data_IF_835330045176
#
_entry.id   IF_835330045176
#
_cell.length_a   1.000
_cell.length_b   1.000
_cell.length_c   1.000
_cell.angle_alpha   90.00
_cell.angle_beta   90.00
_cell.angle_gamma   90.00
#
_symmetry.space_group_name_H-M   'P 1'
#
loop_
_entity.id
_entity.type
_entity.pdbx_description
1 polymer ?
#
# COMPACT_ATOMS: atom_id res chain seq x y z
N UNK A 1 17.58 4.08 -25.38
CA UNK A 1 17.03 3.50 -24.60
C UNK A 1 17.14 3.49 -23.26
N UNK A 2 15.98 4.31 -22.42
CA UNK A 2 16.94 3.91 -21.29
C UNK A 2 16.35 2.85 -20.60
N UNK A 3 17.64 1.71 -19.64
CA UNK A 3 17.44 0.57 -19.17
C UNK A 3 16.05 0.96 -17.80
N UNK A 4 15.55 0.24 -18.26
CA UNK A 4 14.63 -0.64 -17.56
C UNK A 4 15.07 -1.24 -15.91
N UNK A 5 14.81 0.01 -14.95
CA UNK A 5 14.64 -1.08 -13.34
C UNK A 5 14.10 -1.84 -13.24
N UNK A 6 14.65 -3.13 -12.63
CA UNK A 6 13.85 -4.29 -11.87
C UNK A 6 13.04 -3.37 -10.67
N UNK A 7 11.80 -3.81 -10.36
CA UNK A 7 11.51 -3.53 -9.31
C UNK A 7 11.58 -4.25 -8.13
N UNK A 8 11.72 -4.08 -7.07
CA UNK A 8 12.45 -4.58 -5.65
C UNK A 8 11.10 -4.87 -4.65
N UNK A 9 11.31 -5.97 -4.73
CA UNK A 9 10.25 -6.58 -3.58
C UNK A 9 9.96 -6.08 -2.63
N UNK A 10 8.77 -5.42 -1.94
CA UNK A 10 8.48 -4.40 -0.84
C UNK A 10 6.70 -5.29 -0.21
N UNK A 11 7.04 -5.02 0.93
CA UNK A 11 5.56 -5.11 1.68
C UNK A 11 5.11 -3.98 2.41
N UNK A 12 3.38 -3.59 2.71
CA UNK A 12 2.53 -2.61 2.80
C UNK A 12 1.53 -3.63 3.96
N UNK A 13 2.00 -2.88 5.26
CA UNK A 13 0.44 -3.68 5.74
C UNK A 13 -0.43 -2.22 6.28
N UNK A 14 -1.66 -2.77 5.98
CA UNK A 14 -3.18 -1.90 6.40
C UNK A 14 -3.25 -2.05 7.74
N UNK A 15 -2.84 -1.96 9.13
CA UNK A 15 -3.20 -1.92 10.35
C UNK A 15 -4.43 -1.57 10.64
N UNK A 16 -5.63 -2.40 10.86
CA UNK A 16 -7.06 -1.49 10.97
C UNK A 16 -7.28 -2.14 12.65
N UNK A 17 -8.13 -0.83 13.18
CA UNK A 17 -8.66 -1.43 14.82
C UNK A 17 -9.97 -0.70 14.28
N UNK A 18 -11.01 -1.27 15.36
CA UNK A 18 -12.18 -0.70 15.66
C UNK A 18 -12.41 0.69 15.87
N UNK A 19 -13.10 1.62 15.26
CA UNK A 19 -13.89 3.07 15.45
C UNK A 19 -15.29 3.03 14.78
N UNK A 20 -15.22 4.54 14.11
CA UNK A 20 -16.55 4.83 13.57
C UNK A 20 -16.22 4.55 11.92
N UNK A 21 -16.36 3.97 11.17
CA UNK A 21 -16.94 2.13 11.42
C UNK A 21 -15.28 1.48 11.84
N UNK A 22 -14.17 2.12 11.50
CA UNK A 22 -12.97 1.63 11.86
C UNK A 22 -11.73 2.21 11.51
N UNK A 23 -10.50 2.40 11.87
CA UNK A 23 -9.46 3.30 11.71
C UNK A 23 -8.13 2.63 11.00
N UNK A 24 -7.71 3.12 10.40
CA UNK A 24 -6.61 2.52 9.72
C UNK A 24 -4.88 3.55 10.19
N UNK A 25 -3.84 2.55 10.46
CA UNK A 25 -2.72 3.45 10.51
C UNK A 25 -2.33 3.93 9.82
N UNK A 26 -1.96 5.10 9.51
CA UNK A 26 -0.84 5.76 8.66
C UNK A 26 0.28 6.44 9.34
N UNK A 27 1.22 6.41 8.48
CA UNK A 27 2.96 6.51 9.00
C UNK A 27 3.27 7.77 7.91
N UNK A 28 3.62 9.24 8.43
CA UNK A 28 4.61 10.45 7.83
C UNK A 28 5.72 9.93 7.68
N UNK A 29 6.09 9.45 6.12
CA UNK A 29 7.42 10.05 6.15
C UNK A 29 8.36 11.48 6.28
N UNK A 30 9.38 11.10 6.80
CA UNK A 30 10.42 12.15 6.86
C UNK A 30 10.76 12.65 5.19
N UNK A 31 10.43 14.03 5.79
CA UNK A 31 10.84 15.40 4.51
C UNK A 31 12.34 15.03 3.45
N UNK A 32 12.92 14.41 4.33
CA UNK A 32 14.46 13.85 4.17
C UNK A 32 14.61 12.51 3.11
N UNK A 33 13.67 12.20 3.21
CA UNK A 33 13.49 10.34 2.38
C UNK A 33 13.51 10.78 0.87
N UNK A 34 14.31 10.25 0.41
CA UNK A 34 14.05 10.07 -1.11
C UNK A 34 13.14 9.66 -2.07
N UNK A 35 12.15 8.81 -1.57
CA UNK A 35 11.03 8.46 -2.05
C UNK A 35 9.70 9.11 -1.17
N UNK A 36 8.36 8.92 -2.01
CA UNK A 36 7.26 10.30 -1.51
C UNK A 36 8.23 10.95 -0.04
N UNK A 37 8.25 11.75 0.02
CA UNK A 37 8.75 12.60 1.04
C UNK A 37 7.52 13.37 1.80
N UNK A 38 7.32 13.62 2.71
CA UNK A 38 6.22 14.02 3.66
C UNK A 38 5.04 13.24 3.64
N UNK A 39 4.97 12.34 2.76
CA UNK A 39 3.85 11.64 2.38
C UNK A 39 3.11 10.72 3.66
N UNK A 40 1.48 10.48 3.94
CA UNK A 40 1.17 9.65 4.47
C UNK A 40 0.68 7.86 3.54
N UNK A 41 1.65 7.51 4.30
CA UNK A 41 1.16 5.75 3.81
C UNK A 41 0.94 4.65 4.84
N UNK A 42 1.11 3.66 4.34
CA UNK A 42 0.69 2.68 5.07
C UNK A 42 2.03 2.04 5.54
N UNK A 43 2.76 1.65 7.09
CA UNK A 43 3.59 0.93 7.52
C UNK A 43 4.29 -0.16 6.43
N UNK A 44 5.14 -0.11 6.00
CA UNK A 44 6.08 -1.00 5.15
C UNK A 44 7.09 -0.69 4.47
N UNK A 45 8.06 -1.71 4.25
CA UNK A 45 9.04 -1.56 3.05
C UNK A 45 9.80 -2.88 2.51
N UNK A 46 10.85 -3.06 2.23
CA UNK A 46 11.72 -3.74 1.25
C UNK A 46 11.55 -5.12 1.96
N UNK A 47 11.99 -6.11 1.19
CA UNK A 47 12.10 -7.60 1.06
C UNK A 47 13.67 -7.47 1.36
N UNK A 48 13.85 -8.18 2.59
CA UNK A 48 16.03 -8.00 2.86
C UNK A 48 15.86 -9.31 3.05
N UNK A 49 17.45 -9.59 2.61
CA UNK A 49 17.42 -10.93 2.76
C UNK A 49 17.27 -12.11 4.07
N UNK A 50 17.33 -11.15 5.30
CA UNK A 50 16.89 -11.78 6.41
C UNK A 50 15.84 -12.38 6.27
N UNK A 51 14.50 -11.75 5.87
CA UNK A 51 13.09 -12.30 5.55
C UNK A 51 13.17 -13.56 4.70
N UNK A 52 13.99 -14.06 4.26
CA UNK A 52 13.94 -15.17 3.52
C UNK A 52 13.61 -16.30 4.55
N UNK A 53 12.82 -17.52 4.25
CA UNK A 53 12.39 -18.61 4.92
C UNK A 53 13.84 -19.48 5.11
N UNK A 54 14.60 -19.71 6.24
CA UNK A 54 15.08 -20.92 6.13
C UNK A 54 14.85 -22.25 5.08
N UNK A 55 16.10 -22.86 4.34
CA UNK A 55 16.24 -23.68 3.46
C UNK A 55 15.45 -25.08 4.67
N UNK A 56 14.28 -25.53 3.94
CA UNK A 56 13.44 -26.70 4.64
C UNK A 56 12.36 -26.62 5.43
N UNK A 57 12.41 -25.67 5.76
CA UNK A 57 11.23 -24.92 6.55
C UNK A 57 9.76 -25.09 5.91
N UNK A 58 8.67 -25.68 6.85
CA UNK A 58 7.52 -25.90 6.28
C UNK A 58 6.47 -24.49 6.19
N UNK A 59 6.41 -24.50 4.74
CA UNK A 59 5.14 -22.91 4.77
C UNK A 59 4.10 -23.34 4.52
N UNK A 60 3.15 -22.39 4.83
CA UNK A 60 1.61 -22.31 4.15
C UNK A 60 1.48 -22.15 2.47
N UNK A 61 0.41 -23.00 2.33
CA UNK A 61 0.49 -22.68 0.49
C UNK A 61 0.56 -20.86 0.02
N UNK A 62 0.74 -20.56 -0.95
CA UNK A 62 0.98 -18.85 -1.35
C UNK A 62 -0.62 -18.55 -1.76
N UNK A 63 -0.92 -17.24 -1.25
CA UNK A 63 -2.10 -16.28 -1.46
C UNK A 63 -1.97 -15.46 -2.47
N UNK A 64 -0.99 -15.00 -3.17
CA UNK A 64 -0.68 -14.71 -4.33
C UNK A 64 -0.41 -15.45 -5.09
N UNK A 65 -1.33 -15.72 -6.10
CA UNK A 65 -1.18 -16.58 -7.62
C UNK A 65 0.31 -16.34 -7.84
N UNK A 66 0.55 -15.78 -8.30
CA UNK A 66 2.43 -15.22 -8.96
C UNK A 66 3.26 -15.66 -8.06
N UNK A 67 3.04 -15.95 -6.98
CA UNK A 67 4.14 -15.87 -5.67
C UNK A 67 4.33 -18.31 -5.26
N UNK A 68 5.70 -18.11 -5.12
CA UNK A 68 6.10 -19.48 -4.08
C UNK A 68 5.88 -19.11 -2.99
N UNK A 69 5.55 -20.55 -2.11
CA UNK A 69 5.65 -19.99 -0.64
C UNK A 69 6.61 -19.60 0.05
N UNK A 70 7.75 -19.85 -0.42
CA UNK A 70 8.99 -19.18 0.04
C UNK A 70 9.05 -17.33 -0.25
N UNK A 71 8.53 -16.92 -1.23
CA UNK A 71 8.52 -15.73 -1.84
C UNK A 71 7.62 -15.16 -1.06
N UNK A 72 6.58 -15.69 -0.73
CA UNK A 72 5.23 -15.20 0.18
C UNK A 72 5.53 -15.29 1.31
N UNK A 73 5.95 -15.88 2.19
CA UNK A 73 6.63 -15.68 3.45
C UNK A 73 7.93 -14.38 3.83
N UNK A 74 8.28 -14.71 2.56
CA UNK A 74 9.31 -13.47 2.64
C UNK A 74 8.74 -12.16 2.58
N UNK A 75 7.95 -12.37 1.76
CA UNK A 75 6.65 -10.55 1.94
C UNK A 75 6.39 -10.51 3.71
N UNK A 76 5.79 -11.35 3.70
CA UNK A 76 4.49 -11.42 4.95
C UNK A 76 5.72 -11.38 5.83
N UNK A 77 7.42 -11.65 5.94
CA UNK A 77 8.18 -11.91 7.41
C UNK A 77 8.44 -10.00 7.16
N UNK A 78 8.95 -9.02 5.54
CA UNK A 78 9.45 -8.41 5.73
C UNK A 78 7.93 -7.28 6.16
N UNK A 79 6.68 -7.96 6.17
CA UNK A 79 5.41 -6.87 6.44
C UNK A 79 5.63 -6.75 7.83
N UNK A 80 5.44 -7.48 8.73
CA UNK A 80 5.51 -7.68 10.06
C UNK A 80 7.00 -7.12 10.73
N UNK A 81 8.01 -7.34 10.26
CA UNK A 81 9.35 -6.69 10.31
C UNK A 81 8.98 -4.92 10.44
N UNK A 82 8.75 -4.71 9.35
CA UNK A 82 8.75 -3.44 8.66
C UNK A 82 7.64 -2.41 9.70
N UNK A 83 6.45 -3.13 9.97
CA UNK A 83 5.35 -2.51 11.21
C UNK A 83 5.73 -2.32 12.29
N UNK A 84 7.03 -3.41 12.82
CA UNK A 84 7.61 -3.35 13.70
C UNK A 84 8.52 -2.83 13.94
N UNK A 85 9.65 -1.97 13.38
CA UNK A 85 10.43 -1.30 12.97
C UNK A 85 9.96 -0.01 13.27
N UNK A 86 8.61 0.33 12.35
CA UNK A 86 8.61 1.99 11.83
C UNK A 86 7.19 2.29 12.99
N UNK A 87 6.30 1.43 13.47
CA UNK A 87 4.98 1.56 14.24
C UNK A 87 5.51 1.38 15.79
N UNK A 88 6.51 0.01 15.83
CA UNK A 88 6.20 -0.92 16.97
C UNK A 88 5.17 -1.55 17.59
N UNK A 89 4.45 -1.94 16.81
CA UNK A 89 3.37 -3.06 16.55
C UNK A 89 3.80 -4.39 16.24
N UNK A 90 4.04 -5.28 16.68
CA UNK A 90 4.23 -6.65 16.75
C UNK A 90 3.01 -6.98 16.21
N UNK A 91 3.09 -7.82 14.56
CA UNK A 91 2.05 -8.75 14.43
C UNK A 91 2.60 -10.23 14.26
N UNK A 92 1.38 -11.34 13.57
CA UNK A 92 2.17 -12.82 13.35
C UNK A 92 1.62 -12.20 11.66
N UNK A 93 2.93 -13.28 11.33
CA UNK A 93 2.51 -13.63 9.77
C UNK A 93 1.60 -13.94 8.89
N UNK A 94 1.28 -15.08 9.82
CA UNK A 94 -0.16 -15.72 9.75
C UNK A 94 -1.35 -15.46 9.67
N UNK A 95 -1.46 -13.95 10.42
CA UNK A 95 -2.45 -13.25 10.43
C UNK A 95 -3.08 -12.23 9.23
N UNK A 96 -1.80 -12.08 8.67
CA UNK A 96 -1.71 -11.50 7.44
C UNK A 96 -2.83 -11.96 6.49
N UNK A 97 -3.74 -10.93 5.92
CA UNK A 97 -4.25 -11.19 4.66
C UNK A 97 -4.14 -10.48 3.65
N UNK A 98 -4.22 -11.04 2.31
CA UNK A 98 -3.53 -10.60 0.96
C UNK A 98 -4.62 -9.64 0.56
N UNK A 99 -4.18 -8.18 0.12
CA UNK A 99 -5.18 -6.89 0.02
C UNK A 99 -4.95 -6.65 -1.66
N UNK A 100 -3.73 -6.35 -1.81
CA UNK A 100 -3.62 -5.72 -3.29
C UNK A 100 -1.97 -5.47 -3.70
N UNK A 101 -1.75 -5.68 -4.67
CA UNK A 101 -0.74 -5.84 -5.57
C UNK A 101 -0.11 -4.33 -6.73
N UNK A 102 0.61 -3.64 -5.97
CA UNK A 102 1.12 -2.42 -6.79
C UNK A 102 2.06 -2.85 -7.58
N UNK A 103 2.84 -2.40 -8.81
CA UNK A 103 4.18 -2.19 -9.10
C UNK A 103 3.91 -0.80 -9.76
N UNK A 104 5.69 0.09 -8.90
CA UNK A 104 5.86 1.00 -9.77
C UNK A 104 6.10 1.46 -11.04
N UNK A 105 5.64 1.79 -12.28
CA UNK A 105 5.77 2.28 -13.34
C UNK A 105 7.01 2.17 -13.94
N UNK A 106 7.16 1.93 -15.05
CA UNK A 106 8.70 1.44 -15.73
C UNK A 106 9.21 2.75 -15.72
N UNK A 107 8.65 3.86 -15.76
CA UNK A 107 9.64 5.40 -15.89
C UNK A 107 10.51 5.39 -14.67
N UNK A 108 10.08 5.13 -13.76
CA UNK A 108 10.59 5.46 -12.49
C UNK A 108 11.92 4.68 -12.50
N UNK A 109 12.64 5.58 -11.42
CA UNK A 109 14.30 5.01 -11.28
C UNK A 109 14.21 4.09 -10.32
N UNK A 110 13.38 4.66 -9.35
CA UNK A 110 12.84 3.64 -7.79
C UNK A 110 12.06 2.73 -7.99
N UNK A 111 12.04 1.43 -8.01
CA UNK A 111 10.38 0.39 -8.39
C UNK A 111 10.60 -0.24 -7.67
N UNK A 112 9.27 -0.86 -7.30
CA UNK A 112 9.08 -1.88 -6.16
C UNK A 112 7.60 -2.50 -6.61
N UNK A 113 7.99 -3.52 -6.47
CA UNK A 113 6.79 -4.50 -6.12
C UNK A 113 6.13 -5.31 -4.83
N UNK A 114 4.95 -4.32 -4.96
CA UNK A 114 4.68 -4.21 -3.39
C UNK A 114 3.32 -5.04 -3.23
N UNK A 115 3.73 -6.07 -2.04
CA UNK A 115 2.55 -6.81 -1.77
C UNK A 115 1.80 -5.87 -0.23
N UNK A 116 1.00 -5.63 -0.53
CA UNK A 116 -0.06 -4.92 0.35
C UNK A 116 -1.01 -6.35 1.35
N UNK A 117 -0.91 -6.06 2.74
CA UNK A 117 -1.63 -7.18 3.71
C UNK A 117 -2.72 -6.06 4.24
N UNK A 118 -3.50 -7.21 5.38
CA UNK A 118 -4.53 -6.38 6.07
C UNK A 118 -4.26 -7.02 7.13
N UNK A 119 -3.98 -6.20 8.19
CA UNK A 119 -4.05 -7.21 9.85
C UNK A 119 -4.76 -6.30 10.60
N UNK A 120 -5.16 -6.74 11.70
CA UNK A 120 -6.21 -6.00 12.74
C UNK A 120 -4.93 -5.65 14.19
N UNK A 121 -4.66 -4.81 14.40
CA UNK A 121 -4.38 -4.55 15.48
C UNK A 121 -4.56 -5.25 16.52
N UNK A 122 -3.61 -5.95 17.33
CA UNK A 122 -3.56 -6.83 18.27
C UNK A 122 -3.63 -5.28 19.64
N UNK A 123 -4.65 -6.32 20.29
CA UNK A 123 -4.81 -5.80 21.77
C UNK A 123 -4.07 -5.49 22.57
N UNK A 124 -3.99 -4.93 23.26
CA UNK A 124 -3.25 -3.99 24.53
C UNK A 124 -1.48 -3.70 24.16
N UNK A 125 -1.32 -3.44 22.60
CA UNK A 125 -0.27 -3.17 22.07
C UNK A 125 0.06 -1.16 21.57
N UNK A 126 0.63 -0.22 22.14
CA UNK A 126 0.60 0.95 21.46
C UNK A 126 1.51 1.63 20.54
N UNK A 127 1.30 1.79 19.71
CA UNK A 127 2.05 1.89 18.39
C UNK A 127 3.00 3.51 18.65
N UNK A 128 3.56 3.34 17.93
CA UNK A 128 5.00 4.53 18.15
C UNK A 128 5.83 4.76 16.70
N UNK A 129 6.10 5.87 16.23
CA UNK A 129 6.35 5.49 15.14
C UNK A 129 8.12 5.66 15.80
N UNK A 130 9.03 5.47 14.70
CA UNK A 130 10.57 5.47 14.98
C UNK A 130 11.15 6.39 15.15
N UNK A 131 10.64 7.73 14.72
CA UNK A 131 11.08 8.65 14.79
C UNK A 131 11.70 9.15 13.66
N UNK A 132 12.79 8.21 13.13
CA UNK A 132 13.90 8.21 11.99
C UNK A 132 13.35 8.90 10.75
N UNK A 133 13.15 7.47 10.42
CA UNK A 133 12.17 7.63 8.84
C UNK A 133 11.15 7.95 9.03
N UNK A 134 9.87 7.63 9.59
CA UNK A 134 9.00 8.62 10.32
C UNK A 134 8.65 9.65 11.39
N UNK A 135 7.99 10.53 10.75
CA UNK A 135 7.75 11.78 11.50
C UNK A 135 6.72 11.92 12.35
N UNK A 136 5.11 11.46 12.38
CA UNK A 136 4.47 11.02 12.49
C UNK A 136 3.29 9.78 12.26
N UNK A 137 2.14 9.61 13.15
CA UNK A 137 1.29 8.57 12.90
C UNK A 137 0.10 9.13 12.91
N UNK A 138 -0.48 8.66 12.56
CA UNK A 138 -2.37 9.14 12.33
C UNK A 138 -3.37 8.15 12.69
N UNK A 139 -4.12 7.86 13.13
CA UNK A 139 -5.61 6.61 13.02
C UNK A 139 -6.26 7.64 12.43
N UNK A 140 -7.19 7.36 11.61
CA UNK A 140 -7.90 7.69 10.97
C UNK A 140 -9.22 6.37 10.08
N UNK A 141 -10.00 7.07 10.28
CA UNK A 141 -11.30 6.67 9.54
C UNK A 141 -10.97 6.92 8.08
N UNK A 142 -11.73 5.83 6.98
CA UNK A 142 -11.14 6.66 5.53
C UNK A 142 -11.85 7.78 5.33
N UNK A 143 -13.61 8.39 5.76
CA UNK A 143 -13.83 9.96 5.69
C UNK A 143 -12.87 10.70 6.28
N UNK A 144 -12.24 10.68 7.38
CA UNK A 144 -11.33 11.46 8.12
C UNK A 144 -10.18 12.09 7.15
N UNK A 145 -9.56 10.59 6.57
CA UNK A 145 -8.09 10.31 5.62
C UNK A 145 -8.96 11.34 4.19
N UNK A 146 -9.91 11.50 4.25
CA UNK A 146 -10.26 12.08 2.54
C UNK A 146 -10.60 13.63 3.03
N UNK A 147 -11.28 13.81 4.03
CA UNK A 147 -11.16 14.77 4.40
C UNK A 147 -10.24 15.91 4.62
N UNK A 148 -9.30 15.23 4.99
CA UNK A 148 -7.81 15.92 5.40
C UNK A 148 -7.11 15.69 4.25
N UNK A 149 -7.22 15.15 3.40
CA UNK A 149 -6.42 15.43 1.96
C UNK A 149 -6.98 16.37 1.35
N UNK A 150 -8.51 16.81 0.97
CA UNK A 150 -8.79 17.46 0.45
C UNK A 150 -8.49 18.94 1.04
N UNK A 151 -8.57 18.97 2.54
CA UNK A 151 -7.72 20.23 3.17
C UNK A 151 -6.39 20.02 2.95
N UNK A 152 -6.01 19.69 1.77
CA UNK A 152 -4.16 19.46 2.33
C UNK A 152 -3.41 19.02 3.12
N UNK A 153 -3.93 18.76 4.16
CA UNK A 153 -3.54 18.29 5.39
C UNK A 153 -3.05 16.78 5.12
N UNK A 154 -2.94 16.47 4.24
CA UNK A 154 -2.19 14.86 3.89
C UNK A 154 -1.95 14.85 2.80
N UNK A 155 -0.54 14.59 2.24
CA UNK A 155 -0.36 14.15 1.27
C UNK A 155 -0.62 12.54 1.04
N UNK A 156 -1.17 11.94 0.42
CA UNK A 156 -1.69 10.73 -0.18
C UNK A 156 -1.24 10.25 -1.44
N UNK A 157 -0.09 9.04 -1.88
CA UNK A 157 0.38 8.60 -2.66
C UNK A 157 -0.83 7.48 -3.31
N UNK A 158 -1.20 7.37 -4.31
CA UNK A 158 -2.32 6.71 -5.18
C UNK A 158 -2.39 5.67 -5.05
N UNK A 159 -1.40 4.19 -4.73
CA UNK A 159 -1.75 3.41 -3.96
C UNK A 159 -2.16 3.58 -2.44
N UNK A 160 -2.18 4.52 -1.85
CA UNK A 160 -2.40 4.70 -1.06
C UNK A 160 -3.89 4.94 -0.60
N UNK A 161 -4.52 6.35 -1.08
CA UNK A 161 -5.87 6.84 -1.66
C UNK A 161 -6.33 5.72 -2.05
N UNK A 162 -6.17 5.20 -3.69
CA UNK A 162 -6.94 3.82 -4.12
C UNK A 162 -7.62 2.99 -3.05
N UNK A 163 -6.63 2.44 -1.97
CA UNK A 163 -6.54 1.56 -0.67
C UNK A 163 -7.83 2.01 0.01
N UNK A 164 -7.86 3.41 0.12
CA UNK A 164 -8.65 4.13 1.09
C UNK A 164 -10.14 4.12 0.80
N UNK A 165 -10.06 3.94 -0.53
CA UNK A 165 -11.17 4.79 -1.96
C UNK A 165 -12.44 3.14 -1.58
N UNK A 166 -11.40 2.09 -2.00
CA UNK A 166 -11.90 1.02 -1.89
C UNK A 166 -12.47 0.35 0.12
N UNK A 167 -11.51 0.55 0.93
CA UNK A 167 -12.06 0.21 1.83
C UNK A 167 -13.44 1.03 2.73
N UNK A 168 -12.97 2.00 2.07
CA UNK A 168 -14.78 2.96 2.62
C UNK A 168 -15.86 2.65 2.17
N UNK A 169 -15.59 1.78 1.22
CA UNK A 169 -16.85 1.37 1.00
C UNK A 169 -17.79 0.16 1.27
N UNK A 170 -16.65 -0.19 2.61
CA UNK A 170 -16.96 -1.83 3.79
C UNK A 170 -17.73 -0.71 4.79
N UNK A 171 -18.18 -1.51 5.61
CA UNK A 171 -18.73 -0.83 7.03
C UNK A 171 -18.27 -1.27 8.25
N UNK A 172 -17.29 -2.65 8.06
CA UNK A 172 -16.66 -3.36 9.24
C UNK A 172 -15.35 -3.63 9.39
N UNK A 173 -14.63 -4.04 9.85
CA UNK A 173 -13.42 -5.03 10.00
C UNK A 173 -13.34 -5.86 9.36
N UNK A 174 -14.21 -6.98 9.59
CA UNK A 174 -14.63 -8.43 9.14
C UNK A 174 -15.93 -8.26 7.65
N UNK A 175 -15.81 -7.07 7.49
CA UNK A 175 -16.20 -7.02 5.78
C UNK A 175 -15.00 -6.82 5.15
N UNK A 176 -14.75 -6.04 5.61
CA UNK A 176 -13.14 -5.80 4.82
C UNK A 176 -11.84 -7.03 4.88
N UNK A 177 -11.53 -7.77 5.82
CA UNK A 177 -11.16 -9.42 5.47
C UNK A 177 -11.78 -10.28 4.79
N UNK A 178 -13.50 -10.15 5.29
CA UNK A 178 -14.87 -11.16 4.48
C UNK A 178 -14.06 -11.05 2.43
N UNK A 179 -14.27 -9.65 2.46
CA UNK A 179 -14.00 -8.97 1.07
C UNK A 179 -12.41 -9.36 0.23
N UNK A 180 -11.88 -9.60 1.12
CA UNK A 180 -10.13 -9.58 0.79
C UNK A 180 -10.35 -10.97 0.55
N UNK A 181 -10.78 -12.24 1.42
CA UNK A 181 -10.75 -13.47 1.25
C UNK A 181 -11.77 -13.79 -0.26
N UNK A 182 -11.93 -12.91 -0.65
CA UNK A 182 -13.53 -13.36 -1.45
C UNK A 182 -12.70 -13.04 -3.00
N UNK A 183 -11.99 -12.23 -3.16
CA UNK A 183 -11.52 -12.02 -3.94
C UNK A 183 -9.80 -12.25 -4.57
N UNK A 184 -9.56 -12.53 -6.19
CA UNK A 184 -8.42 -12.55 -6.48
C UNK A 184 -7.53 -11.27 -6.41
N UNK A 185 -5.97 -11.44 -5.79
CA UNK A 185 -5.49 -10.03 -6.17
C UNK A 185 -4.55 -10.21 -7.19
N UNK A 186 -5.36 -8.91 -8.15
CA UNK A 186 -4.55 -8.48 -9.38
C UNK A 186 -3.38 -7.75 -9.44
N UNK A 187 -2.09 -7.93 -10.27
CA UNK A 187 -1.15 -6.92 -10.14
C UNK A 187 -1.69 -5.44 -11.07
N UNK A 188 -1.31 -4.79 -10.15
CA UNK A 188 -1.63 -3.12 -11.13
C UNK A 188 -0.19 -2.47 -10.86
N UNK A 189 -0.27 -2.07 -11.87
CA UNK A 189 1.05 -1.21 -12.64
C UNK A 189 0.31 0.01 -13.50
N UNK A 190 0.37 1.06 -12.47
CA UNK A 190 -0.46 2.43 -13.32
C UNK A 190 0.47 2.55 -14.77
N UNK A 191 -0.27 3.31 -15.89
CA UNK A 191 -0.25 3.63 -17.03
C UNK A 191 0.74 4.87 -16.58
N UNK A 192 1.87 5.37 -17.03
CA UNK A 192 2.32 7.06 -17.08
C UNK A 192 2.19 7.77 -18.37
N UNK A 193 1.84 8.75 -18.34
CA UNK A 193 1.83 9.76 -19.29
C UNK A 193 2.40 11.15 -18.67
N UNK A 194 3.29 11.65 -19.72
CA UNK A 194 4.59 12.63 -19.27
C UNK A 194 4.09 13.08 -20.53
N UNK A 195 4.08 15.08 -20.55
CA UNK A 195 4.22 15.74 -21.35
C UNK A 195 4.74 16.98 -20.79
N UNK A 196 4.95 18.21 -21.56
CA UNK A 196 5.69 19.14 -20.87
C UNK A 196 4.72 20.12 -19.86
N UNK A 197 3.80 19.78 -20.01
CA UNK A 197 2.62 20.54 -18.97
C UNK A 197 2.05 19.52 -18.09
N UNK A 198 2.08 18.27 -18.31
CA UNK A 198 1.58 17.22 -17.42
C UNK A 198 1.98 16.11 -17.34
N UNK A 199 2.30 15.44 -15.72
CA UNK A 199 2.38 14.26 -15.06
C UNK A 199 1.23 13.73 -14.62
N UNK A 200 0.68 12.57 -15.47
CA UNK A 200 -0.56 11.36 -15.17
C UNK A 200 0.18 10.16 -14.79
N UNK A 201 -0.73 9.44 -14.03
CA UNK A 201 -0.71 8.46 -13.69
C UNK A 201 -2.43 7.53 -14.57
N UNK A 202 -2.61 6.89 -14.71
CA UNK A 202 -3.60 5.87 -15.24
C UNK A 202 -4.16 4.95 -14.61
N UNK A 203 -4.90 4.48 -13.67
CA UNK A 203 -5.06 3.05 -13.12
C UNK A 203 -6.32 1.83 -14.46
N UNK A 204 -5.77 0.78 -14.66
CA UNK A 204 -7.19 0.00 -15.20
C UNK A 204 -8.38 0.38 -14.98
N UNK A 205 -9.01 0.37 -16.37
CA UNK A 205 -10.07 0.75 -16.32
C UNK A 205 -10.08 2.29 -16.68
N UNK A 206 -9.62 3.07 -16.73
CA UNK A 206 -9.20 4.16 -17.32
C UNK A 206 -9.85 4.14 -18.63
N UNK A 207 -10.07 4.92 -19.56
CA UNK A 207 -10.36 4.94 -21.02
C UNK A 207 -9.19 5.27 -21.65
N UNK A 208 -8.13 5.48 -20.98
CA UNK A 208 -6.28 5.82 -21.52
C UNK A 208 -5.64 4.45 -20.85
N UNK A 209 -6.42 3.27 -19.79
CA UNK A 209 -5.54 2.66 -19.83
C UNK A 209 -7.07 1.06 -19.81
N UNK A 210 -6.10 0.03 -20.19
CA UNK A 210 -6.77 -1.14 -20.65
C UNK A 210 -7.72 -1.82 -19.17
N UNK A 211 -8.77 -2.41 -19.16
CA UNK A 211 -9.03 -2.83 -17.21
C UNK A 211 -8.56 -4.17 -17.69
N UNK A 212 -7.89 -4.76 -15.90
CA UNK A 212 -7.71 -6.17 -16.08
C UNK A 212 -8.46 -6.71 -15.59
N UNK A 213 -9.37 -7.93 -15.81
CA UNK A 213 -9.98 -9.01 -15.61
C UNK A 213 -9.66 -8.86 -13.66
N UNK A 214 -10.93 -9.01 -12.97
CA UNK A 214 -10.90 -9.40 -11.50
C UNK A 214 -10.30 -8.10 -10.69
N UNK A 215 -9.84 -6.96 -11.51
CA UNK A 215 -9.60 -5.39 -10.57
C UNK A 215 -10.74 -5.28 -10.51
N UNK A 216 -11.21 -4.43 -9.30
CA UNK A 216 -12.23 -3.57 -8.91
C UNK A 216 -11.89 -2.12 -9.32
N UNK A 217 -12.33 -1.91 -10.06
CA UNK A 217 -11.89 -0.79 -10.49
C UNK A 217 -12.49 0.86 -9.50
N UNK A 218 -11.64 1.71 -9.32
CA UNK A 218 -12.13 2.58 -8.50
C UNK A 218 -13.09 4.18 -9.34
N UNK A 219 -13.64 4.72 -8.50
CA UNK A 219 -13.96 5.72 -9.30
C UNK A 219 -13.45 6.64 -9.67
N UNK A 220 -12.19 7.01 -8.99
CA UNK A 220 -11.00 8.31 -9.55
C UNK A 220 -9.56 6.87 -10.12
N UNK A 221 -9.77 6.86 -11.48
CA UNK A 221 -8.57 6.17 -12.24
C UNK A 221 -7.58 7.16 -12.63
N UNK A 222 -7.73 8.32 -12.36
CA UNK A 222 -6.77 9.27 -12.57
C UNK A 222 -5.92 9.93 -11.74
N UNK A 223 -4.57 10.12 -12.17
CA UNK A 223 -3.60 10.91 -10.85
C UNK A 223 -3.04 11.82 -11.46
N UNK A 224 -3.40 13.11 -11.19
CA UNK A 224 -2.28 14.21 -11.67
C UNK A 224 -1.21 14.90 -11.04
N UNK A 225 -0.36 15.26 -11.25
CA UNK A 225 0.73 15.30 -10.62
C UNK A 225 0.49 17.01 -10.10
N UNK A 226 0.48 17.51 -9.05
CA UNK A 226 0.46 19.24 -8.86
C UNK A 226 1.64 19.71 -8.09
N UNK A 227 1.81 20.16 -8.11
CA UNK A 227 2.72 21.48 -7.08
C UNK A 227 3.32 20.97 -5.96
N UNK A 228 4.54 20.58 -5.08
CA UNK A 228 4.73 19.72 -4.19
C UNK A 228 4.67 18.52 -3.94
N UNK A 229 4.82 17.61 -5.45
CA UNK A 229 4.78 16.25 -5.27
C UNK A 229 3.05 15.64 -5.32
N UNK A 230 2.27 16.59 -5.07
CA UNK A 230 0.98 16.19 -4.39
C UNK A 230 0.10 15.04 -6.06
N UNK A 231 -0.42 14.39 -5.98
CA UNK A 231 -1.42 13.20 -6.53
C UNK A 231 -2.63 13.94 -6.69
N UNK A 232 -2.85 14.31 -7.60
CA UNK A 232 -4.40 14.86 -7.43
C UNK A 232 -5.44 13.34 -7.73
N UNK A 233 -6.52 12.92 -7.33
CA UNK A 233 -7.31 11.61 -7.95
C UNK A 233 -8.40 12.74 -8.51
N UNK A 234 -8.69 12.35 -9.70
CA UNK A 234 -10.10 12.56 -10.62
C UNK A 234 -10.60 11.49 -11.40
N UNK A 235 -12.00 11.57 -11.33
CA UNK A 235 -12.59 10.72 -12.35
C UNK A 235 -12.51 11.01 -13.80
N UNK A 236 -12.42 9.76 -14.73
CA UNK A 236 -11.90 10.07 -16.21
C UNK A 236 -12.80 10.92 -16.82
#
# INVERSE_FOLDING_TARGET
MTQIVDARPAATVVVLREGDPFEFLLLRRNDKVAFMAGSYVFPGGRVDAGDHPAEGSSLAPPTFADLTAAQEAAYRQAAVREVQEEANVTLAAADLAPLAHWVTPEIEIRRYDTRFFLARMPDGQQPRHDAGEMTAMAWLSPKAAIEKFEQRALLLPPPTWTTIRQLQKLGSIDEIFAWARQRTVVRVMPGFIKTDTLTMLTLPGDPLFPAIPGWDVPEETRFVLEEGARWQPLKP
#
